data_IF_352056043751
#
_entry.id   IF_352056043751
#
_cell.length_a   1.000
_cell.length_b   1.000
_cell.length_c   1.000
_cell.angle_alpha   90.00
_cell.angle_beta   90.00
_cell.angle_gamma   90.00
#
_symmetry.space_group_name_H-M   'P 1'
#
loop_
_entity.id
_entity.type
_entity.pdbx_description
1 polymer ?
#
# COMPACT_ATOMS: atom_id res chain seq x y z
N UNK A 1 -40.96 26.93 -46.26
CA UNK A 1 -39.51 27.26 -45.41
C UNK A 1 -39.08 27.03 -44.11
N UNK A 2 -38.48 26.06 -43.81
CA UNK A 2 -38.54 25.00 -42.43
C UNK A 2 -36.41 25.02 -42.46
N UNK A 3 -36.58 26.21 -41.49
CA UNK A 3 -35.14 26.73 -41.30
C UNK A 3 -34.39 24.96 -40.74
N UNK A 4 -33.14 25.28 -41.52
CA UNK A 4 -32.08 24.01 -41.18
C UNK A 4 -31.47 23.94 -39.78
N UNK A 5 -32.11 24.47 -38.55
CA UNK A 5 -31.43 24.70 -37.31
C UNK A 5 -32.15 23.55 -36.45
N UNK A 6 -33.43 23.53 -36.83
CA UNK A 6 -33.81 22.52 -35.75
C UNK A 6 -34.18 20.89 -35.40
N UNK A 7 -33.01 20.79 -36.85
CA UNK A 7 -32.63 19.00 -37.09
C UNK A 7 -31.76 18.13 -36.59
N UNK A 8 -30.78 19.38 -35.57
CA UNK A 8 -29.54 18.63 -35.24
C UNK A 8 -30.09 18.58 -33.54
N UNK A 9 -31.34 19.05 -32.68
CA UNK A 9 -31.35 19.13 -31.21
C UNK A 9 -32.26 17.64 -30.91
N UNK A 10 -32.80 16.66 -31.80
CA UNK A 10 -33.45 15.84 -31.26
C UNK A 10 -32.69 14.13 -31.38
N UNK A 11 -31.63 14.18 -32.36
CA UNK A 11 -30.73 13.29 -32.17
C UNK A 11 -29.97 12.99 -30.62
N UNK A 12 -31.07 11.80 -29.81
CA UNK A 12 -30.50 10.96 -28.28
C UNK A 12 -29.22 10.50 -28.63
N UNK A 13 -28.09 11.06 -28.08
CA UNK A 13 -26.80 10.32 -28.62
C UNK A 13 -27.03 8.75 -28.11
N UNK A 14 -26.44 7.78 -29.16
CA UNK A 14 -26.41 6.61 -29.01
C UNK A 14 -24.79 6.17 -28.16
N UNK A 15 -25.15 5.49 -26.88
CA UNK A 15 -24.23 5.52 -25.82
C UNK A 15 -23.66 4.17 -25.95
N UNK A 16 -24.28 3.15 -26.56
CA UNK A 16 -23.72 1.71 -26.68
C UNK A 16 -22.59 1.13 -26.42
N UNK A 17 -21.29 1.90 -26.96
CA UNK A 17 -20.10 2.35 -27.29
C UNK A 17 -18.99 2.51 -26.05
N UNK A 18 -19.38 3.32 -25.40
CA UNK A 18 -18.91 4.15 -24.16
C UNK A 18 -18.57 2.87 -23.18
N UNK A 19 -17.21 2.93 -22.89
CA UNK A 19 -16.66 2.33 -21.55
C UNK A 19 -17.10 2.56 -20.30
N UNK A 20 -18.22 3.31 -19.83
CA UNK A 20 -18.50 4.33 -18.60
C UNK A 20 -18.28 3.33 -17.50
N UNK A 21 -18.07 2.14 -17.70
CA UNK A 21 -17.52 1.39 -15.80
C UNK A 21 -15.77 1.73 -15.44
N UNK A 22 -14.84 1.80 -16.68
CA UNK A 22 -13.97 1.94 -16.85
C UNK A 22 -13.66 3.21 -16.42
N UNK A 23 -14.63 4.21 -17.15
CA UNK A 23 -14.04 5.85 -16.82
C UNK A 23 -14.96 6.18 -15.80
N UNK A 24 -15.96 5.51 -14.78
CA UNK A 24 -16.38 5.82 -14.13
C UNK A 24 -15.42 4.96 -12.42
N UNK A 25 -15.00 3.97 -12.87
CA UNK A 25 -13.28 4.09 -11.62
C UNK A 25 -12.25 4.45 -12.20
N UNK A 26 -11.90 4.97 -13.04
CA UNK A 26 -10.71 6.25 -13.39
C UNK A 26 -11.18 7.58 -12.69
N UNK A 27 -12.35 8.08 -13.07
CA UNK A 27 -12.91 8.69 -12.11
C UNK A 27 -13.09 8.89 -11.12
N UNK A 28 -13.39 8.09 -9.82
CA UNK A 28 -13.54 7.95 -9.04
C UNK A 28 -12.28 7.79 -8.15
N UNK A 29 -11.01 7.31 -8.67
CA UNK A 29 -9.46 7.63 -8.26
C UNK A 29 -9.11 8.62 -8.33
N UNK A 30 -9.63 9.39 -9.32
CA UNK A 30 -8.86 10.93 -9.59
C UNK A 30 -8.99 11.76 -8.69
N UNK A 31 -10.39 11.86 -7.92
CA UNK A 31 -11.35 12.43 -7.34
C UNK A 31 -10.72 12.50 -5.67
N UNK A 32 -10.28 10.98 -5.55
CA UNK A 32 -9.67 11.02 -4.29
C UNK A 32 -8.60 11.50 -4.25
N UNK A 33 -7.43 10.95 -5.45
CA UNK A 33 -6.07 12.01 -5.99
C UNK A 33 -6.39 13.32 -5.82
N UNK A 34 -6.98 14.22 -6.55
CA UNK A 34 -7.33 15.68 -5.93
C UNK A 34 -7.37 15.87 -4.28
N UNK A 35 -8.25 15.07 -4.06
CA UNK A 35 -8.80 15.16 -2.59
C UNK A 35 -7.33 15.52 -1.88
N UNK A 36 -6.45 14.19 -2.04
CA UNK A 36 -5.28 14.29 -1.18
C UNK A 36 -4.52 15.32 -1.92
N UNK A 37 -4.35 15.66 -3.30
CA UNK A 37 -3.37 16.47 -3.43
C UNK A 37 -3.98 18.51 -2.70
N UNK A 38 -5.32 18.54 -2.74
CA UNK A 38 -5.63 19.80 -2.32
C UNK A 38 -5.67 19.93 -0.89
N UNK A 39 -5.77 18.71 -0.08
CA UNK A 39 -5.21 18.73 1.18
C UNK A 39 -3.50 18.92 1.57
N UNK A 40 -2.68 18.27 0.78
CA UNK A 40 -1.48 18.89 0.69
C UNK A 40 -1.12 20.34 0.64
N UNK A 41 -2.01 20.89 -0.33
CA UNK A 41 -1.63 22.17 -0.94
C UNK A 41 -2.38 23.10 0.20
N UNK A 42 -3.17 22.66 0.53
CA UNK A 42 -4.23 23.42 1.97
C UNK A 42 -3.34 23.86 3.34
N UNK A 43 -2.61 22.56 3.71
CA UNK A 43 -1.42 22.06 4.47
C UNK A 43 -0.11 23.16 4.58
N UNK A 44 0.05 23.00 3.07
CA UNK A 44 1.21 24.11 2.87
C UNK A 44 1.27 25.36 2.57
N UNK A 45 0.26 25.77 1.94
CA UNK A 45 -0.50 27.47 1.98
C UNK A 45 -0.77 27.82 3.47
N UNK A 46 -0.44 27.12 4.65
CA UNK A 46 -0.18 27.76 6.24
C UNK A 46 0.85 28.72 6.41
N UNK A 47 0.69 29.93 6.87
CA UNK A 47 1.94 30.51 7.22
C UNK A 47 2.62 29.77 8.20
N UNK A 48 2.63 29.04 8.75
CA UNK A 48 3.63 27.86 9.68
C UNK A 48 3.85 26.78 9.44
N UNK A 49 5.25 26.08 9.16
CA UNK A 49 5.10 25.15 7.87
C UNK A 49 4.83 23.81 8.78
N UNK A 50 3.92 23.00 8.73
CA UNK A 50 3.55 22.10 9.50
C UNK A 50 4.85 20.58 9.80
N UNK A 51 4.45 20.14 10.80
CA UNK A 51 5.67 19.11 11.20
C UNK A 51 5.72 18.29 10.26
N UNK A 52 7.09 18.11 9.45
CA UNK A 52 7.85 17.12 8.87
C UNK A 52 6.96 15.40 8.88
N UNK A 53 6.81 14.75 10.04
CA UNK A 53 6.32 13.55 10.13
C UNK A 53 4.52 13.66 9.35
N UNK A 54 3.90 14.96 9.87
CA UNK A 54 2.45 14.85 9.12
C UNK A 54 2.80 15.02 7.61
N UNK A 55 4.03 16.11 7.03
CA UNK A 55 3.68 16.06 5.66
C UNK A 55 4.00 14.85 4.85
N UNK A 56 4.79 14.06 5.46
CA UNK A 56 5.36 12.78 5.05
C UNK A 56 4.58 11.53 5.06
N UNK A 57 3.31 11.77 6.01
CA UNK A 57 2.35 10.63 6.28
C UNK A 57 1.52 11.33 5.13
N UNK A 58 0.94 12.39 4.64
CA UNK A 58 0.27 12.97 3.27
C UNK A 58 0.34 12.79 1.90
N UNK A 59 1.58 12.88 2.44
CA UNK A 59 2.99 12.46 0.67
C UNK A 59 2.77 11.02 0.56
N UNK A 60 2.65 10.08 1.75
CA UNK A 60 2.73 8.53 1.56
C UNK A 60 1.05 8.23 1.00
N UNK A 61 0.01 8.91 1.75
CA UNK A 61 -0.79 8.82 1.30
C UNK A 61 -1.13 8.95 0.08
N UNK A 62 -0.59 10.37 -0.37
CA UNK A 62 -0.93 10.88 -1.84
C UNK A 62 -0.30 9.44 -2.81
N UNK A 63 0.99 9.18 -2.29
CA UNK A 63 1.62 8.57 -3.21
C UNK A 63 1.19 6.52 -3.43
N UNK A 64 0.25 6.67 -2.44
CA UNK A 64 -0.48 4.90 -2.45
C UNK A 64 -1.72 5.56 -3.43
N UNK A 65 -1.87 6.77 -3.56
CA UNK A 65 -3.08 6.79 -4.56
C UNK A 65 -2.81 6.92 -5.91
N UNK A 66 -1.98 7.65 -6.52
CA UNK A 66 -1.31 7.66 -7.36
C UNK A 66 -0.64 6.60 -7.97
N UNK A 67 -0.33 5.18 -6.93
CA UNK A 67 -0.10 3.84 -7.19
C UNK A 67 -1.24 3.44 -7.42
N UNK A 68 -2.79 3.32 -6.85
CA UNK A 68 -3.91 3.28 -7.37
C UNK A 68 -4.34 3.57 -8.39
N UNK A 69 -4.45 4.54 -8.54
CA UNK A 69 -4.42 5.39 -10.49
C UNK A 69 -3.95 4.76 -11.59
N UNK A 70 -2.79 4.57 -11.25
CA UNK A 70 -1.71 4.23 -12.27
C UNK A 70 -2.24 2.68 -12.72
N UNK A 71 -2.70 1.68 -11.43
CA UNK A 71 -3.10 0.55 -11.46
C UNK A 71 -4.04 -0.05 -12.12
N UNK A 72 -4.94 1.25 -12.08
CA UNK A 72 -6.79 1.43 -12.20
C UNK A 72 -6.70 1.55 -13.69
N UNK A 73 -5.77 2.58 -14.79
CA UNK A 73 -5.05 2.96 -16.07
C UNK A 73 -4.67 1.88 -16.42
N UNK A 74 -3.66 0.61 -15.85
CA UNK A 74 -3.21 0.18 -16.81
C UNK A 74 -4.02 -1.45 -16.60
N UNK A 75 -4.68 -1.30 -15.81
CA UNK A 75 -5.73 -2.26 -15.89
C UNK A 75 -7.38 -2.50 -17.55
N UNK A 76 -7.35 -0.68 -17.38
CA UNK A 76 -8.29 -0.18 -18.66
C UNK A 76 -7.87 0.07 -20.20
N UNK A 77 -5.93 0.07 -19.83
CA UNK A 77 -5.56 1.24 -21.18
C UNK A 77 -6.18 0.35 -22.29
N UNK A 78 -6.05 -0.93 -22.75
CA UNK A 78 -6.64 -1.38 -23.83
C UNK A 78 -7.89 -0.47 -24.71
N UNK A 79 -9.09 -0.29 -23.38
CA UNK A 79 -10.38 0.15 -23.97
C UNK A 79 -10.25 1.30 -24.26
N UNK A 80 -9.35 2.27 -22.73
CA UNK A 80 -8.89 3.14 -23.11
C UNK A 80 -8.21 4.32 -24.11
N UNK A 81 -7.38 3.49 -24.91
CA UNK A 81 -6.74 3.81 -25.99
C UNK A 81 -7.20 3.86 -27.53
N UNK A 82 -8.33 2.63 -27.11
CA UNK A 82 -9.73 2.40 -28.18
C UNK A 82 -10.08 4.07 -28.54
N UNK A 83 -10.59 4.60 -27.16
CA UNK A 83 -12.30 5.26 -27.24
C UNK A 83 -11.67 6.41 -27.55
N UNK A 84 -12.61 7.59 -28.39
CA UNK A 84 -12.06 8.39 -29.02
C UNK A 84 -13.29 9.78 -28.40
N UNK A 85 -12.47 10.62 -27.84
CA UNK A 85 -13.25 11.73 -26.77
C UNK A 85 -13.78 12.32 -27.63
N UNK A 86 -14.93 13.00 -28.08
CA UNK A 86 -15.64 13.84 -28.67
C UNK A 86 -16.99 14.72 -27.71
N UNK A 87 -16.74 15.96 -27.97
CA UNK A 87 -17.55 16.94 -27.14
C UNK A 87 -19.32 16.55 -27.88
N UNK A 88 -20.31 16.48 -26.74
CA UNK A 88 -21.38 16.01 -26.31
C UNK A 88 -22.25 16.93 -27.81
N UNK A 89 -23.36 16.88 -28.53
CA UNK A 89 -23.73 17.75 -29.05
C UNK A 89 -24.36 19.19 -28.66
N UNK A 90 -24.81 18.67 -27.62
CA UNK A 90 -25.38 19.80 -26.73
C UNK A 90 -24.36 21.15 -25.94
N UNK A 91 -23.17 20.57 -26.35
CA UNK A 91 -21.98 21.23 -25.57
C UNK A 91 -21.81 22.64 -26.85
N UNK A 92 -21.85 23.75 -26.57
CA UNK A 92 -21.72 25.13 -27.40
C UNK A 92 -20.66 25.11 -27.47
N UNK A 93 -19.79 24.41 -28.96
CA UNK A 93 -18.48 24.61 -29.38
C UNK A 93 -17.99 25.50 -30.02
N UNK A 94 -18.13 26.52 -30.68
CA UNK A 94 -18.29 27.31 -31.15
C UNK A 94 -17.94 28.71 -30.54
N UNK A 95 -18.83 28.81 -28.78
CA UNK A 95 -18.88 29.94 -27.79
C UNK A 95 -17.61 29.24 -27.38
N UNK A 96 -16.77 28.14 -26.66
CA UNK A 96 -15.98 27.64 -25.89
C UNK A 96 -14.78 26.96 -26.60
N UNK A 97 -14.50 27.18 -27.55
CA UNK A 97 -13.77 26.45 -28.13
C UNK A 97 -12.12 26.64 -27.59
N UNK A 98 -11.68 27.48 -27.33
CA UNK A 98 -10.35 27.83 -26.75
C UNK A 98 -10.48 27.08 -25.22
N UNK A 99 -11.71 26.84 -24.36
CA UNK A 99 -11.50 25.95 -23.03
C UNK A 99 -11.47 24.38 -23.68
N UNK A 100 -12.33 24.23 -24.48
CA UNK A 100 -12.37 22.58 -25.16
C UNK A 100 -11.01 22.55 -25.64
N UNK A 101 -10.06 22.80 -26.86
CA UNK A 101 -8.67 22.64 -26.36
C UNK A 101 -7.80 22.65 -25.93
N UNK A 102 -8.00 23.30 -24.70
CA UNK A 102 -7.15 23.15 -23.53
C UNK A 102 -7.54 22.01 -22.40
N UNK A 103 -8.74 21.61 -22.49
CA UNK A 103 -9.24 20.44 -21.41
C UNK A 103 -8.63 18.90 -21.66
N UNK A 104 -9.10 19.15 -23.41
CA UNK A 104 -9.26 18.05 -24.40
C UNK A 104 -7.41 17.83 -24.69
N UNK A 105 -6.61 18.68 -24.37
CA UNK A 105 -5.37 18.45 -24.88
C UNK A 105 -4.03 17.47 -24.27
N UNK A 106 -3.74 16.65 -25.38
CA UNK A 106 -2.92 15.63 -25.06
C UNK A 106 -1.40 15.89 -24.84
N UNK A 107 -1.04 16.71 -25.60
CA UNK A 107 0.26 17.62 -25.32
C UNK A 107 0.86 17.87 -23.86
N UNK A 108 1.55 16.93 -23.15
CA UNK A 108 2.25 17.12 -22.13
C UNK A 108 3.14 18.58 -21.88
N UNK A 109 3.09 18.51 -20.46
CA UNK A 109 3.89 20.22 -20.28
C UNK A 109 5.23 20.28 -20.62
N UNK A 110 5.61 21.64 -21.03
CA UNK A 110 6.82 21.71 -21.38
C UNK A 110 8.24 21.15 -20.55
N UNK A 111 7.94 21.79 -19.23
CA UNK A 111 8.81 20.99 -18.34
C UNK A 111 9.09 19.56 -18.10
N UNK A 112 7.76 18.40 -18.51
CA UNK A 112 8.13 17.51 -18.87
C UNK A 112 8.51 16.85 -20.08
N UNK A 113 8.66 17.40 -20.99
CA UNK A 113 9.11 17.20 -22.44
C UNK A 113 10.78 17.55 -22.31
N UNK A 114 10.85 19.08 -21.54
CA UNK A 114 12.72 18.92 -21.32
C UNK A 114 13.03 17.91 -20.84
N UNK A 115 12.50 17.56 -19.55
CA UNK A 115 12.86 16.22 -18.76
C UNK A 115 12.91 15.01 -19.44
N UNK A 116 12.41 14.80 -20.34
CA UNK A 116 12.12 13.32 -21.07
C UNK A 116 13.36 13.74 -22.57
N UNK A 117 13.95 14.82 -22.57
CA UNK A 117 14.47 15.52 -23.76
C UNK A 117 16.43 14.93 -22.76
N UNK A 118 16.67 15.50 -21.94
CA UNK A 118 17.55 15.56 -20.88
C UNK A 118 17.85 14.00 -20.46
N UNK A 119 16.85 13.00 -20.11
CA UNK A 119 17.09 11.78 -20.03
C UNK A 119 17.43 11.04 -21.14
N UNK A 120 17.18 11.09 -21.92
CA UNK A 120 17.51 10.69 -23.70
C UNK A 120 18.86 11.10 -23.75
N UNK A 121 19.53 12.36 -23.53
CA UNK A 121 21.10 12.55 -24.20
C UNK A 121 21.23 12.20 -22.78
N UNK A 122 21.17 11.82 -21.46
CA UNK A 122 21.75 11.00 -20.43
C UNK A 122 21.42 9.40 -20.66
N UNK A 123 20.43 9.25 -21.52
CA UNK A 123 20.82 7.51 -21.86
C UNK A 123 22.19 7.88 -22.77
N UNK A 124 23.11 7.24 -22.58
CA UNK A 124 24.06 6.99 -23.33
C UNK A 124 23.65 5.91 -24.61
N UNK A 125 22.48 5.69 -24.85
CA UNK A 125 22.11 4.98 -25.88
C UNK A 125 21.62 5.62 -27.20
N UNK A 126 22.87 5.83 -27.80
CA UNK A 126 22.80 6.19 -29.62
C UNK A 126 21.69 5.35 -29.97
N UNK A 127 20.70 5.37 -30.30
CA UNK A 127 19.36 4.88 -30.56
C UNK A 127 20.05 4.56 -32.39
N UNK A 128 20.62 5.05 -32.86
CA UNK A 128 21.37 5.34 -34.39
C UNK A 128 22.20 3.70 -34.57
N UNK A 129 22.93 3.35 -33.29
CA UNK A 129 24.16 2.54 -33.60
C UNK A 129 24.18 0.83 -32.81
N UNK A 130 22.99 1.15 -32.44
CA UNK A 130 22.73 -0.40 -31.41
C UNK A 130 21.15 -0.63 -32.21
N UNK A 131 21.46 -2.13 -32.99
CA UNK A 131 20.56 -2.74 -33.25
C UNK A 131 19.49 -2.78 -31.94
N UNK A 132 18.62 -2.93 -32.24
CA UNK A 132 17.18 -2.61 -31.32
C UNK A 132 17.09 -3.86 -30.60
N UNK A 133 17.44 -4.97 -31.23
CA UNK A 133 17.48 -6.24 -30.82
C UNK A 133 18.32 -7.06 -29.67
N UNK A 134 19.67 -6.08 -29.54
CA UNK A 134 20.59 -6.21 -28.82
C UNK A 134 20.30 -5.29 -27.44
N UNK A 135 20.13 -4.48 -27.53
CA UNK A 135 19.26 -3.51 -26.71
C UNK A 135 17.88 -3.99 -25.92
N UNK A 136 17.03 -4.91 -26.77
CA UNK A 136 15.95 -5.86 -25.54
C UNK A 136 16.27 -6.58 -25.20
N UNK A 137 17.68 -7.29 -25.81
CA UNK A 137 18.57 -8.60 -24.70
C UNK A 137 19.13 -7.70 -23.87
N UNK A 138 19.84 -6.83 -23.67
CA UNK A 138 20.07 -6.05 -22.82
C UNK A 138 19.33 -5.60 -21.29
N UNK A 139 17.89 -5.21 -21.55
CA UNK A 139 16.94 -4.89 -21.03
C UNK A 139 16.49 -5.79 -20.34
N UNK A 140 16.39 -7.13 -20.89
CA UNK A 140 15.71 -8.46 -20.39
C UNK A 140 17.12 -9.37 -19.07
N UNK A 141 18.37 -8.72 -19.69
CA UNK A 141 19.14 -9.25 -18.74
C UNK A 141 18.94 -8.41 -17.74
N UNK A 142 18.55 -7.16 -17.64
CA UNK A 142 18.52 -6.25 -16.57
C UNK A 142 17.27 -6.65 -15.60
N UNK A 143 16.30 -6.67 -16.04
CA UNK A 143 15.12 -7.14 -15.44
C UNK A 143 15.26 -8.56 -14.54
N UNK A 144 16.13 -9.45 -15.24
CA UNK A 144 16.19 -11.01 -14.58
C UNK A 144 17.30 -10.79 -13.29
N UNK A 145 18.26 -9.71 -13.60
CA UNK A 145 18.92 -8.89 -12.39
C UNK A 145 18.56 -8.65 -11.94
N UNK A 146 17.40 -7.79 -11.87
CA UNK A 146 16.38 -6.85 -10.55
C UNK A 146 15.64 -7.80 -10.06
N UNK A 147 15.31 -8.61 -10.58
CA UNK A 147 14.27 -9.72 -10.11
C UNK A 147 14.82 -10.66 -9.01
N UNK A 148 16.48 -11.04 -9.66
CA UNK A 148 16.98 -11.94 -8.68
C UNK A 148 17.18 -11.27 -7.52
N UNK A 149 17.45 -9.78 -7.48
CA UNK A 149 17.90 -9.04 -6.61
C UNK A 149 17.03 -9.08 -5.42
N UNK A 150 15.70 -8.97 -6.01
CA UNK A 150 14.52 -9.23 -5.30
C UNK A 150 14.24 -10.05 -4.43
N UNK A 151 14.42 -11.15 -5.35
CA UNK A 151 13.95 -12.64 -4.85
C UNK A 151 15.10 -12.80 -3.56
N UNK A 152 16.10 -12.23 -3.70
CA UNK A 152 17.63 -13.03 -2.70
C UNK A 152 16.86 -12.09 -1.39
N UNK A 153 17.11 -10.90 -1.45
CA UNK A 153 16.58 -9.91 -0.38
C UNK A 153 15.04 -10.27 0.25
N UNK A 154 14.38 -10.89 -0.65
CA UNK A 154 13.23 -11.70 0.31
C UNK A 154 13.67 -12.68 1.29
N UNK A 155 14.59 -13.37 0.53
CA UNK A 155 15.14 -14.35 0.90
C UNK A 155 15.93 -14.73 2.08
N UNK A 156 16.93 -13.92 2.20
CA UNK A 156 17.17 -13.06 3.58
C UNK A 156 16.22 -12.09 4.51
N UNK A 157 15.28 -12.14 4.08
CA UNK A 157 14.12 -10.85 4.98
C UNK A 157 13.57 -12.58 5.27
N UNK A 158 12.88 -13.97 4.95
CA UNK A 158 12.59 -14.45 5.74
C UNK A 158 13.26 -15.42 6.40
N UNK A 159 14.64 -15.29 6.28
CA UNK A 159 15.72 -16.11 7.12
C UNK A 159 16.15 -15.36 8.33
N UNK A 160 15.64 -14.72 8.45
CA UNK A 160 15.71 -13.18 9.76
C UNK A 160 14.22 -12.48 10.35
N UNK A 161 14.03 -13.91 11.43
CA UNK A 161 13.17 -13.33 12.57
C UNK A 161 13.37 -12.12 12.95
N UNK A 162 13.20 -10.70 12.31
CA UNK A 162 13.22 -9.66 13.50
C UNK A 162 12.25 -9.38 14.96
N UNK A 163 11.08 -10.39 14.97
CA UNK A 163 10.51 -10.82 16.03
C UNK A 163 11.40 -11.35 17.53
N UNK A 164 12.57 -11.77 17.03
CA UNK A 164 13.13 -12.67 18.18
C UNK A 164 14.30 -11.48 18.86
N UNK A 165 14.29 -10.30 18.75
CA UNK A 165 14.98 -9.34 18.91
C UNK A 165 14.12 -9.13 20.46
N UNK A 166 13.30 -9.30 20.15
CA UNK A 166 11.92 -9.44 21.74
C UNK A 166 11.99 -10.36 21.80
N UNK A 167 12.03 -11.74 20.97
CA UNK A 167 11.67 -13.18 21.81
C UNK A 167 12.96 -13.93 21.91
N UNK A 168 14.30 -13.45 21.76
CA UNK A 168 15.01 -14.60 22.65
C UNK A 168 14.48 -15.06 24.26
N UNK A 169 13.57 -15.98 24.15
CA UNK A 169 13.03 -16.50 25.01
C UNK A 169 13.33 -17.95 25.03
N UNK A 170 14.28 -18.48 24.98
CA UNK A 170 14.74 -19.47 24.87
C UNK A 170 16.51 -19.53 25.43
N UNK A 171 17.20 -18.45 25.67
CA UNK A 171 18.86 -17.82 26.19
C UNK A 171 18.18 -17.82 27.55
N UNK A 172 16.37 -17.52 27.86
CA UNK A 172 16.33 -16.33 28.63
C UNK A 172 15.39 -16.80 29.97
N UNK A 173 15.02 -18.49 29.63
CA UNK A 173 13.95 -19.06 30.51
C UNK A 173 15.22 -19.09 32.33
N UNK A 174 15.72 -18.07 32.54
CA UNK A 174 16.82 -18.31 33.79
C UNK A 174 16.33 -17.04 34.61
N UNK A 175 16.63 -15.76 33.54
CA UNK A 175 16.19 -14.42 34.04
C UNK A 175 15.11 -13.69 34.09
N UNK A 176 13.90 -14.72 33.62
CA UNK A 176 12.19 -14.61 33.64
C UNK A 176 11.45 -14.53 34.81
N UNK A 177 12.34 -15.91 35.28
CA UNK A 177 11.69 -16.54 36.89
C UNK A 177 11.93 -14.96 37.80
N UNK A 178 12.56 -14.84 38.05
CA UNK A 178 13.16 -13.62 39.35
C UNK A 178 12.20 -12.38 39.14
N UNK A 179 11.64 -11.50 38.04
CA UNK A 179 10.86 -10.49 38.02
C UNK A 179 9.33 -11.15 37.85
N UNK A 180 8.53 -12.42 37.72
CA UNK A 180 7.56 -12.72 37.86
C UNK A 180 7.41 -12.35 39.52
N UNK A 181 6.92 -11.36 40.52
CA UNK A 181 5.94 -11.23 41.58
C UNK A 181 4.85 -12.44 42.19
N UNK A 182 5.64 -13.54 43.07
CA UNK A 182 5.12 -14.36 42.87
C UNK A 182 3.22 -14.16 43.14
N UNK A 183 2.64 -14.98 42.14
CA UNK A 183 1.64 -14.73 41.72
C UNK A 183 0.28 -14.78 42.95
N UNK A 184 0.97 -15.57 44.05
CA UNK A 184 0.11 -15.89 45.19
C UNK A 184 1.17 -15.37 46.50
N UNK A 185 1.41 -14.64 48.04
CA UNK A 185 1.83 -14.70 48.49
C UNK A 185 2.08 -16.53 49.41
N UNK A 186 0.74 -16.77 49.58
CA UNK A 186 0.90 -17.80 50.18
C UNK A 186 -0.62 -19.12 49.36
N UNK A 187 -0.72 -20.31 49.68
CA UNK A 187 -2.20 -20.53 49.09
C UNK A 187 -3.06 -20.45 50.00
N UNK A 188 -4.47 -19.85 49.55
CA UNK A 188 -5.81 -19.43 50.29
C UNK A 188 -5.74 -21.15 50.77
N UNK A 189 -5.94 -21.89 50.40
CA UNK A 189 -6.80 -23.46 50.91
C UNK A 189 -6.04 -23.66 52.10
N UNK A 190 -4.82 -23.93 52.11
CA UNK A 190 -3.64 -24.18 53.41
C UNK A 190 -3.87 -22.87 54.55
N UNK A 191 -4.36 -21.71 54.69
CA UNK A 191 -4.66 -21.33 55.57
C UNK A 191 -6.00 -21.00 56.01
N UNK A 192 -6.93 -21.79 54.82
CA UNK A 192 -8.65 -22.17 54.99
C UNK A 192 -8.40 -23.62 56.09
N UNK A 193 -7.52 -24.28 55.43
CA UNK A 193 -7.37 -25.84 56.30
C UNK A 193 -6.96 -25.49 57.87
N UNK A 194 -6.08 -24.56 58.32
CA UNK A 194 -5.72 -24.48 59.19
C UNK A 194 -6.15 -23.50 60.24
N UNK A 195 -7.37 -23.25 59.70
CA UNK A 195 -8.04 -21.68 60.85
C UNK A 195 -9.19 -22.67 60.83
N UNK A 196 -9.71 -23.70 60.21
CA UNK A 196 -10.88 -24.68 60.34
C UNK A 196 -10.89 -26.17 61.16
N UNK A 197 -9.22 -26.61 60.85
CA UNK A 197 -8.86 -27.87 61.44
C UNK A 197 -8.04 -27.66 62.23
N UNK A 198 -7.11 -27.02 62.50
CA UNK A 198 -5.54 -26.79 63.25
C UNK A 198 -4.69 -27.52 62.35
N UNK A 199 -4.61 -28.09 61.44
CA UNK A 199 -3.85 -28.24 60.30
C UNK A 199 -2.65 -27.53 59.64
N UNK A 200 -1.59 -27.19 60.25
CA UNK A 200 -0.39 -26.73 59.68
C UNK A 200 -0.63 -27.50 58.01
N UNK A 201 -0.06 -26.34 57.11
CA UNK A 201 0.73 -26.51 55.60
C UNK A 201 1.82 -27.40 55.72
N UNK A 202 1.37 -28.72 55.55
CA UNK A 202 2.72 -29.45 55.25
C UNK A 202 3.58 -29.28 54.17
N UNK A 203 4.89 -29.21 54.46
CA UNK A 203 5.64 -29.43 53.16
C UNK A 203 5.70 -30.20 52.94
N UNK A 204 5.63 -31.06 51.57
CA UNK A 204 5.59 -32.25 50.89
C UNK A 204 5.97 -33.42 51.21
N UNK A 205 5.82 -34.29 51.78
CA UNK A 205 6.29 -35.50 52.65
C UNK A 205 6.46 -35.85 50.93
N UNK A 206 7.38 -36.18 50.50
CA UNK A 206 7.71 -37.36 49.49
C UNK A 206 7.62 -38.65 49.49
N UNK A 207 6.29 -39.05 49.06
CA UNK A 207 6.04 -40.62 48.88
C UNK A 207 7.04 -41.52 48.65
N UNK A 208 7.87 -41.94 49.24
CA UNK A 208 8.61 -43.18 49.19
C UNK A 208 7.95 -44.50 49.52
N UNK A 209 7.68 -45.20 49.61
CA UNK A 209 6.57 -46.38 49.80
C UNK A 209 8.00 -47.23 49.39
N UNK A 210 8.09 -47.81 51.41
CA UNK A 210 8.46 -49.33 51.18
C UNK A 210 7.85 -49.65 52.35
N UNK A 211 7.14 -50.90 53.04
CA UNK A 211 7.04 -52.49 53.14
C UNK A 211 6.96 -51.79 55.06
N UNK A 212 5.82 -53.09 55.33
CA UNK A 212 5.71 -53.43 56.11
C UNK A 212 6.81 -54.31 57.22
N UNK A 213 6.63 -53.74 58.35
CA UNK A 213 7.11 -54.40 59.83
C UNK A 213 5.90 -54.63 60.92
N UNK A 214 5.04 -55.75 60.66
CA UNK A 214 4.39 -56.16 61.46
C UNK A 214 5.46 -56.64 63.10
N UNK A 215 5.20 -56.33 64.44
CA UNK A 215 5.76 -56.22 65.46
C UNK A 215 4.60 -57.78 65.98
N UNK A 216 5.17 -58.76 66.01
CA UNK A 216 4.51 -59.59 67.37
C UNK A 216 5.44 -61.29 67.58
N UNK A 217 6.07 -60.57 68.87
CA UNK A 217 7.02 -61.46 70.12
C UNK A 217 7.73 -62.02 69.40
#
# INVERSE_FOLDING_TARGET
MVDPSDSLQDAKPNFDGVPAQAVDAVRMRLAQLTHSLRRIRDELSRAELPQWYTLQSQLNVTLSQIMSVTSTLQHFQGLLDSTMVYPLPNFPTTSHEGLLTTLLRKKNIPEVEELMSTAKDMSDLDLNTMEHRELERSLQNDRDISTWCLQTLVGEYRKHDFKSFREDGDAMNITLSNHKKPSKPFQIEDVLRYTYRGENANKETNNQGTEEVTVIN
#
